data_IF_967491672446
#
_entry.id   IF_967491672446
#
_cell.length_a   1.000
_cell.length_b   1.000
_cell.length_c   1.000
_cell.angle_alpha   90.00
_cell.angle_beta   90.00
_cell.angle_gamma   90.00
#
_symmetry.space_group_name_H-M   'P 1'
#
loop_
_entity.id
_entity.type
_entity.pdbx_description
1 polymer ?
#
# COMPACT_ATOMS: atom_id res chain seq x y z
N UNK A 1 16.25 -3.98 -2.94
CA UNK A 1 15.73 -5.16 -3.40
C UNK A 1 17.39 -6.22 -3.16
N UNK A 2 18.53 -5.55 -3.43
CA UNK A 2 20.04 -6.21 -3.36
C UNK A 2 19.52 -7.42 -2.02
N UNK A 3 20.05 -6.87 -0.92
CA UNK A 3 20.08 -7.35 0.32
C UNK A 3 19.31 -8.27 0.91
N UNK A 4 18.47 -8.22 0.59
CA UNK A 4 17.27 -9.05 0.30
C UNK A 4 17.15 -10.26 -0.40
N UNK A 5 17.84 -10.56 -1.77
CA UNK A 5 17.88 -11.33 -2.75
C UNK A 5 18.85 -12.19 -2.04
N UNK A 6 20.25 -11.72 -1.74
CA UNK A 6 21.45 -12.47 -1.09
C UNK A 6 21.00 -13.04 0.03
N UNK A 7 20.17 -12.67 0.97
CA UNK A 7 19.84 -13.84 1.87
C UNK A 7 19.26 -14.65 2.05
N UNK A 8 19.52 -15.82 3.08
CA UNK A 8 18.89 -17.24 3.01
C UNK A 8 17.44 -17.23 3.24
N UNK A 9 17.00 -15.96 3.58
CA UNK A 9 15.24 -16.02 3.80
C UNK A 9 14.50 -15.44 2.14
N UNK A 10 15.24 -15.10 1.15
CA UNK A 10 14.87 -14.85 -0.29
C UNK A 10 13.91 -15.64 -0.91
N UNK A 11 14.03 -17.25 -0.55
CA UNK A 11 12.50 -18.10 -0.65
C UNK A 11 11.16 -17.62 0.00
N UNK A 12 11.49 -17.01 1.26
CA UNK A 12 10.15 -16.47 2.35
C UNK A 12 10.19 -15.65 1.40
N UNK A 13 10.70 -14.45 1.07
CA UNK A 13 10.25 -12.99 0.76
C UNK A 13 10.11 -13.08 -0.54
N UNK A 14 10.41 -13.94 -1.80
CA UNK A 14 9.48 -14.40 -3.10
C UNK A 14 7.98 -14.55 -3.05
N UNK A 15 7.71 -15.43 -1.71
CA UNK A 15 6.51 -15.92 -1.65
C UNK A 15 5.46 -15.00 -1.46
N UNK A 16 5.99 -13.59 -0.45
CA UNK A 16 5.31 -13.06 0.22
C UNK A 16 5.12 -11.78 -0.98
N UNK A 17 5.93 -11.75 -1.76
CA UNK A 17 6.58 -10.93 -3.01
C UNK A 17 4.93 -11.00 -3.78
N UNK A 18 5.37 -12.51 -4.49
CA UNK A 18 4.04 -12.90 -5.43
C UNK A 18 2.57 -12.75 -4.31
N UNK A 19 2.07 -13.23 -3.31
CA UNK A 19 1.20 -13.06 -2.44
C UNK A 19 0.52 -11.22 -2.44
N UNK A 20 1.74 -10.43 -2.21
CA UNK A 20 1.21 -8.93 -2.83
C UNK A 20 1.19 -8.57 -3.43
N UNK A 21 1.52 -9.08 -4.60
CA UNK A 21 1.14 -8.48 -6.11
C UNK A 21 0.05 -9.88 -6.70
N UNK A 22 -0.13 -10.80 -6.46
CA UNK A 22 -1.52 -11.49 -6.53
C UNK A 22 -2.72 -10.62 -6.34
N UNK A 23 -2.65 -9.92 -4.91
CA UNK A 23 -3.46 -9.68 -3.94
C UNK A 23 -4.20 -8.37 -4.81
N UNK A 24 -3.35 -7.56 -5.25
CA UNK A 24 -2.94 -6.24 -5.77
C UNK A 24 -3.78 -6.73 -7.00
N UNK A 25 -3.20 -7.49 -7.90
CA UNK A 25 -4.13 -7.78 -9.37
C UNK A 25 -5.12 -8.47 -9.49
N UNK A 26 -5.57 -8.99 -8.08
CA UNK A 26 -7.09 -9.48 -8.15
C UNK A 26 -7.94 -8.60 -8.01
N UNK A 27 -7.69 -7.44 -7.29
CA UNK A 27 -8.58 -6.43 -6.75
C UNK A 27 -8.78 -5.56 -7.80
N UNK A 28 -7.85 -5.62 -9.02
CA UNK A 28 -8.13 -4.73 -10.03
C UNK A 28 -6.96 -2.94 -9.54
N UNK A 29 -6.24 -3.21 -8.63
CA UNK A 29 -5.47 -2.12 -8.48
C UNK A 29 -5.10 -0.99 -9.57
N UNK A 30 -4.90 -2.03 -10.80
CA UNK A 30 -4.27 -1.60 -12.12
C UNK A 30 -4.77 -1.98 -13.07
N UNK A 31 -4.67 -1.54 -14.28
CA UNK A 31 -5.18 -1.60 -15.96
C UNK A 31 -3.14 -1.88 -16.31
N UNK A 32 -2.75 -2.65 -17.01
CA UNK A 32 -1.63 -2.72 -17.74
C UNK A 32 -1.95 -1.72 -18.67
N UNK A 33 -1.29 -0.69 -19.17
CA UNK A 33 -1.23 0.38 -21.05
C UNK A 33 0.06 0.63 -21.34
N UNK A 34 -0.11 0.84 -22.64
CA UNK A 34 1.34 1.22 -23.19
C UNK A 34 1.41 2.93 -22.59
N UNK A 35 2.93 2.83 -21.95
CA UNK A 35 3.53 3.99 -21.57
C UNK A 35 3.11 4.99 -22.29
N UNK A 36 2.10 6.12 -21.37
CA UNK A 36 2.13 7.68 -22.20
C UNK A 36 2.86 8.25 -22.09
N UNK A 37 3.16 9.23 -23.47
CA UNK A 37 3.95 9.71 -23.80
C UNK A 37 3.60 11.57 -23.39
N UNK A 38 4.87 11.83 -22.17
CA UNK A 38 4.83 12.83 -21.96
C UNK A 38 3.28 13.21 -20.56
N UNK A 39 3.49 12.14 -19.87
CA UNK A 39 3.03 11.80 -18.56
C UNK A 39 3.72 11.25 -17.47
N UNK A 40 3.85 11.69 -16.45
CA UNK A 40 4.43 11.16 -15.38
C UNK A 40 4.30 10.10 -14.98
N UNK A 41 4.96 8.97 -15.23
CA UNK A 41 5.56 7.64 -14.40
C UNK A 41 5.88 7.63 -12.90
N UNK A 42 5.17 7.00 -12.20
CA UNK A 42 5.48 7.15 -10.79
C UNK A 42 6.33 5.88 -10.27
N UNK A 43 7.66 6.02 -9.92
CA UNK A 43 8.53 4.68 -9.31
C UNK A 43 7.60 3.68 -8.20
N UNK A 44 7.94 2.71 -8.37
CA UNK A 44 7.00 1.92 -7.14
C UNK A 44 8.39 1.33 -6.42
N UNK A 45 7.82 0.83 -5.23
CA UNK A 45 9.19 -0.35 -4.18
C UNK A 45 8.32 -1.25 -3.45
N UNK A 46 9.31 -2.14 -3.49
CA UNK A 46 8.79 -3.49 -2.43
C UNK A 46 9.80 -2.83 -0.90
N UNK A 47 8.66 -3.05 -0.11
CA UNK A 47 8.80 -2.36 1.15
C UNK A 47 8.82 -3.64 2.21
N UNK A 48 10.15 -4.31 2.44
CA UNK A 48 10.04 -5.61 3.80
C UNK A 48 9.77 -5.28 5.24
N UNK A 49 9.50 -6.24 5.81
CA UNK A 49 9.14 -5.78 7.22
C UNK A 49 9.21 -7.14 7.86
N UNK A 50 9.68 -7.76 8.50
CA UNK A 50 9.47 -8.96 9.25
C UNK A 50 8.84 -8.39 10.52
N UNK A 51 7.78 -9.19 11.24
CA UNK A 51 6.86 -9.11 11.96
C UNK A 51 7.57 -10.03 12.82
N UNK A 52 8.19 -9.39 14.64
CA UNK A 52 8.70 -10.04 15.58
C UNK A 52 7.35 -10.17 16.58
N UNK A 53 7.22 -11.56 17.05
CA UNK A 53 6.70 -11.76 18.42
C UNK A 53 7.07 -11.43 19.51
N UNK A 54 6.65 -11.57 20.75
CA UNK A 54 7.34 -11.09 21.83
C UNK A 54 8.62 -11.88 22.55
N UNK A 55 8.69 -13.04 21.95
CA UNK A 55 9.92 -14.26 22.18
C UNK A 55 10.90 -13.33 21.12
N UNK A 56 10.94 -12.57 20.37
CA UNK A 56 12.24 -11.90 19.69
C UNK A 56 12.25 -12.81 18.36
N UNK A 57 11.18 -13.98 17.71
CA UNK A 57 11.25 -14.85 16.77
C UNK A 57 10.32 -13.93 15.29
N UNK A 58 10.87 -13.93 14.51
CA UNK A 58 10.37 -13.80 13.35
C UNK A 58 8.89 -14.38 12.96
N UNK A 59 7.61 -14.05 13.55
CA UNK A 59 6.35 -14.34 13.64
C UNK A 59 5.91 -14.44 11.57
N UNK A 60 6.45 -13.50 11.27
CA UNK A 60 5.56 -12.88 9.58
C UNK A 60 6.43 -12.57 9.25
N UNK A 61 6.60 -12.85 7.69
CA UNK A 61 7.02 -11.94 6.52
C UNK A 61 5.69 -10.98 6.13
N UNK A 62 6.57 -9.87 6.15
CA UNK A 62 5.55 -9.06 5.09
C UNK A 62 6.02 -7.92 3.99
N UNK A 63 5.29 -7.74 2.79
CA UNK A 63 6.17 -7.22 1.74
C UNK A 63 4.44 -6.21 1.60
N UNK A 64 5.08 -4.91 0.80
CA UNK A 64 4.02 -3.95 0.21
C UNK A 64 4.75 -3.33 -0.73
N UNK A 65 4.23 -3.56 -2.13
CA UNK A 65 4.42 -2.86 -3.17
C UNK A 65 3.98 -1.46 -3.31
N UNK A 66 5.05 -0.06 -2.94
CA UNK A 66 4.47 0.97 -2.69
C UNK A 66 4.78 1.71 -3.59
N UNK A 67 3.89 2.84 -4.40
CA UNK A 67 4.14 3.99 -5.12
C UNK A 67 4.74 4.77 -4.39
N UNK A 68 5.97 6.00 -4.95
CA UNK A 68 6.62 6.64 -5.09
C UNK A 68 5.83 8.15 -5.14
N UNK A 69 4.68 8.07 -4.00
CA UNK A 69 4.43 9.36 -3.80
C UNK A 69 4.92 10.63 -3.63
N UNK A 70 5.73 10.68 -3.47
CA UNK A 70 7.10 11.92 -3.37
C UNK A 70 7.02 12.80 -4.81
N UNK A 71 6.57 11.55 -6.15
CA UNK A 71 6.57 12.48 -7.00
C UNK A 71 5.32 12.92 -7.95
N UNK A 72 4.19 12.86 -6.84
CA UNK A 72 2.87 13.55 -6.98
C UNK A 72 3.12 14.95 -6.98
N UNK A 73 2.45 15.65 -8.07
CA UNK A 73 2.42 16.91 -7.72
C UNK A 73 1.44 17.16 -7.58
N UNK A 74 0.60 18.24 -7.16
CA UNK A 74 -0.22 19.08 -6.24
C UNK A 74 -1.14 19.44 -7.66
N UNK A 75 -2.51 19.47 -7.19
CA UNK A 75 -3.39 20.36 -8.90
C UNK A 75 -3.01 19.18 -10.47
N UNK A 76 -2.43 18.01 -10.30
CA UNK A 76 -1.98 17.16 -11.22
C UNK A 76 -2.50 15.98 -10.88
N UNK A 77 -1.73 15.38 -9.55
CA UNK A 77 -2.21 13.78 -9.47
C UNK A 77 -2.93 13.78 -8.04
N UNK A 78 -3.50 14.97 -7.23
CA UNK A 78 -3.68 14.92 -6.18
C UNK A 78 -4.43 16.19 -5.66
N UNK A 79 -5.41 16.85 -5.31
CA UNK A 79 -6.07 18.19 -4.68
C UNK A 79 -5.76 18.38 -3.58
N UNK A 80 -5.98 16.97 -2.10
CA UNK A 80 -6.20 17.12 -1.22
C UNK A 80 -5.08 16.36 -0.80
N UNK A 81 -4.46 16.53 0.56
CA UNK A 81 -3.54 15.00 0.90
C UNK A 81 -3.91 14.48 2.94
N UNK A 82 -4.77 15.45 3.24
CA UNK A 82 -4.72 15.38 4.83
C UNK A 82 -5.97 14.49 5.07
N UNK A 83 -6.14 13.23 5.50
CA UNK A 83 -6.69 11.79 5.99
C UNK A 83 -6.65 12.14 7.81
N UNK A 84 -8.40 12.25 7.78
CA UNK A 84 -8.24 13.01 9.26
C UNK A 84 -8.38 11.60 9.92
N UNK A 85 -7.00 11.52 11.43
CA UNK A 85 -7.17 10.47 11.96
C UNK A 85 -7.26 11.20 12.98
N UNK A 86 -8.09 10.03 14.10
CA UNK A 86 -8.02 10.37 15.59
C UNK A 86 -7.15 10.53 16.32
N UNK A 87 -6.52 11.61 17.26
CA UNK A 87 -5.81 12.08 18.24
C UNK A 87 -5.71 10.75 19.32
N UNK A 88 -4.86 10.55 19.46
CA UNK A 88 -4.36 9.07 20.49
C UNK A 88 -4.77 9.94 22.03
N UNK A 89 -5.52 11.11 22.44
CA UNK A 89 -6.05 11.25 23.37
C UNK A 89 -7.13 11.17 23.45
N UNK A 90 -7.87 11.08 22.31
CA UNK A 90 -9.21 10.74 21.96
C UNK A 90 -9.61 9.19 22.40
N UNK A 91 -8.76 8.46 21.71
CA UNK A 91 -8.72 7.41 21.88
C UNK A 91 -8.62 6.51 23.04
N UNK A 92 -7.89 7.36 24.09
CA UNK A 92 -7.33 6.72 25.32
C UNK A 92 -8.85 7.57 25.95
N UNK A 93 -9.27 8.42 25.98
CA UNK A 93 -10.46 9.07 26.25
C UNK A 93 -11.68 8.09 26.18
N UNK A 94 -12.26 7.47 25.12
CA UNK A 94 -12.93 6.60 24.65
C UNK A 94 -12.94 5.28 25.33
N UNK A 95 -11.65 4.80 25.50
CA UNK A 95 -11.47 3.49 26.01
C UNK A 95 -11.65 3.94 27.89
N UNK A 96 -11.33 4.55 28.09
CA UNK A 96 -11.40 4.68 29.43
C UNK A 96 -12.77 4.93 30.12
N UNK A 97 -13.88 5.65 28.89
CA UNK A 97 -14.96 5.53 29.34
C UNK A 97 -15.38 4.18 29.05
N UNK A 98 -15.40 3.50 27.74
CA UNK A 98 -15.69 1.73 28.15
C UNK A 98 -15.08 1.20 28.80
N UNK A 99 -14.24 1.55 30.08
CA UNK A 99 -14.23 0.45 30.93
C UNK A 99 -14.70 1.25 32.24
N UNK A 100 -14.88 2.85 31.92
CA UNK A 100 -15.43 2.88 33.36
C UNK A 100 -17.23 2.74 33.43
N UNK A 101 -17.84 2.39 32.25
CA UNK A 101 -19.30 2.87 32.33
C UNK A 101 -19.29 1.36 31.87
N UNK A 102 -18.59 -0.26 31.69
CA UNK A 102 -18.60 -1.82 31.82
C UNK A 102 -19.29 -1.20 30.18
N UNK A 103 -19.04 -0.76 29.09
CA UNK A 103 -19.61 -0.79 27.64
C UNK A 103 -18.48 -2.02 27.34
N UNK A 104 -19.19 -2.81 26.25
CA UNK A 104 -18.62 -3.73 25.57
C UNK A 104 -17.76 -2.59 24.32
N UNK A 105 -16.70 -3.42 23.75
CA UNK A 105 -15.50 -3.09 22.42
C UNK A 105 -15.30 -3.89 21.71
N UNK A 106 -15.54 -3.22 20.17
CA UNK A 106 -15.47 -4.09 19.03
C UNK A 106 -14.00 -3.54 18.36
N UNK A 107 -12.74 -4.52 18.32
CA UNK A 107 -11.65 -3.53 17.72
C UNK A 107 -11.96 -4.57 15.99
N UNK A 108 -12.34 -3.79 14.59
CA UNK A 108 -12.44 -3.85 13.31
C UNK A 108 -11.07 -3.68 12.66
N UNK A 109 -11.14 -4.72 11.81
CA UNK A 109 -9.33 -3.90 10.94
C UNK A 109 -9.67 -4.87 9.06
N UNK A 110 -9.66 -3.80 8.68
CA UNK A 110 -10.02 -4.29 7.24
C UNK A 110 -9.16 -4.38 6.46
N UNK A 111 -8.62 -5.67 6.49
CA UNK A 111 -7.13 -5.82 5.29
C UNK A 111 -7.43 -4.85 3.91
N UNK A 112 -6.57 -4.75 3.63
CA UNK A 112 -5.96 -3.83 2.37
C UNK A 112 -7.15 -2.63 2.30
N UNK A 113 -7.66 -1.79 3.18
CA UNK A 113 -8.73 -1.03 2.70
C UNK A 113 -7.97 -0.03 1.86
N UNK A 114 -6.98 0.40 1.93
CA UNK A 114 -6.25 1.16 1.35
C UNK A 114 -6.62 1.09 -0.34
N UNK A 115 -6.38 -0.23 -0.66
CA UNK A 115 -7.16 -1.00 -2.13
C UNK A 115 -8.13 -1.15 -2.73
N UNK A 116 -9.08 -0.30 -1.92
CA UNK A 116 -10.67 -0.46 -2.09
C UNK A 116 -10.97 0.74 -2.94
N UNK A 117 -10.02 1.78 -2.70
CA UNK A 117 -10.55 2.94 -2.74
C UNK A 117 -10.54 3.46 -3.88
N UNK A 118 -11.18 4.00 -5.19
CA UNK A 118 -11.26 4.30 -6.80
C UNK A 118 -10.11 5.02 -6.35
N UNK A 119 -9.53 5.48 -7.72
CA UNK A 119 -8.92 6.49 -8.22
C UNK A 119 -9.25 7.15 -9.40
N UNK A 120 -9.41 8.65 -8.99
CA UNK A 120 -10.61 9.12 -10.87
C UNK A 120 -8.96 9.63 -11.58
N UNK A 121 -8.09 9.96 -10.54
CA UNK A 121 -7.06 10.81 -11.20
C UNK A 121 -6.24 9.77 -12.32
N UNK A 122 -5.91 10.19 -13.46
CA UNK A 122 -4.95 9.38 -13.99
C UNK A 122 -3.32 9.23 -13.90
N UNK A 123 -2.93 7.98 -13.12
CA UNK A 123 -1.92 8.01 -12.83
C UNK A 123 -1.14 7.05 -12.89
N UNK A 124 -0.33 6.81 -13.22
CA UNK A 124 0.48 5.67 -14.14
C UNK A 124 1.72 5.17 -13.03
N UNK A 125 2.28 4.06 -12.67
CA UNK A 125 2.79 3.43 -12.02
C UNK A 125 4.01 2.52 -12.57
N UNK A 126 5.19 2.62 -12.75
CA UNK A 126 6.66 1.44 -12.75
C UNK A 126 5.40 0.02 -11.98
N UNK A 127 5.22 -0.87 -12.67
CA UNK A 127 5.07 -2.13 -12.52
C UNK A 127 6.68 -3.00 -12.39
N UNK A 128 6.87 -3.81 -11.31
CA UNK A 128 7.82 -5.45 -11.44
C UNK A 128 7.62 -5.90 -13.12
N UNK A 129 8.50 -6.07 -13.65
CA UNK A 129 8.73 -6.78 -14.91
C UNK A 129 8.26 -8.06 -15.41
N UNK A 130 7.57 -8.67 -14.21
CA UNK A 130 7.18 -10.24 -14.34
C UNK A 130 5.93 -10.19 -14.49
N UNK A 131 4.85 -8.60 -14.54
CA UNK A 131 3.90 -7.89 -14.86
C UNK A 131 3.39 -7.07 -15.60
N UNK A 132 4.40 -7.34 -16.74
CA UNK A 132 4.47 -6.78 -18.02
C UNK A 132 4.69 -7.41 -18.97
N UNK A 133 4.06 -7.35 -20.28
CA UNK A 133 4.45 -7.77 -21.68
C UNK A 133 5.46 -7.51 -22.09
N UNK A 134 5.82 -6.42 -21.91
CA UNK A 134 6.83 -5.36 -22.35
C UNK A 134 7.13 -4.27 -21.43
N UNK A 135 8.45 -3.82 -21.58
CA UNK A 135 9.40 -2.67 -21.21
C UNK A 135 8.37 -1.09 -21.34
N UNK A 136 7.60 -1.54 -22.67
CA UNK A 136 6.86 0.07 -22.50
C UNK A 136 5.84 -0.02 -22.10
N UNK A 137 5.39 -0.85 -21.49
CA UNK A 137 4.19 -1.22 -20.19
C UNK A 137 4.45 -0.18 -18.88
N UNK A 138 2.96 -0.09 -18.89
CA UNK A 138 3.06 0.49 -17.40
C UNK A 138 1.76 0.22 -16.46
N UNK A 139 1.51 0.39 -15.33
CA UNK A 139 -0.09 0.07 -14.54
C UNK A 139 -0.61 1.75 -14.76
N UNK A 140 -1.73 1.70 -15.14
CA UNK A 140 -2.63 2.84 -14.98
C UNK A 140 -3.29 2.38 -13.45
N UNK A 141 -3.11 3.43 -12.61
CA UNK A 141 -4.16 2.92 -11.33
C UNK A 141 -5.28 3.13 -11.69
N UNK A 142 -6.26 2.04 -11.28
CA UNK A 142 -7.81 2.42 -11.27
C UNK A 142 -8.16 2.66 -9.43
N UNK A 143 -7.50 1.82 -8.13
CA UNK A 143 -7.26 2.29 -7.29
C UNK A 143 -6.50 2.41 -6.77
N UNK A 144 -6.73 2.82 -5.18
CA UNK A 144 -5.45 3.83 -4.49
C UNK A 144 -4.63 2.49 -3.79
N UNK A 145 -3.20 3.04 -4.06
CA UNK A 145 -2.28 2.36 -4.42
C UNK A 145 -1.20 2.44 -2.92
N UNK A 146 -0.65 1.77 -1.66
CA UNK A 146 -0.02 2.38 -0.61
C UNK A 146 1.17 3.72 -1.38
N UNK A 147 1.74 4.89 -0.27
CA UNK A 147 2.58 4.83 -0.56
C UNK A 147 2.17 6.70 -1.39
N UNK A 148 0.73 6.59 -2.04
CA UNK A 148 -0.21 7.67 -2.72
C UNK A 148 -0.26 8.75 -1.58
N UNK A 149 0.10 9.93 -1.63
CA UNK A 149 -0.07 11.11 -0.87
C UNK A 149 -1.06 11.07 -0.04
N UNK A 150 -2.42 10.76 -1.32
CA UNK A 150 -3.78 10.87 -1.05
C UNK A 150 -4.66 9.85 -0.42
N UNK A 151 -3.66 8.80 -0.59
CA UNK A 151 -4.59 7.60 -0.42
C UNK A 151 -5.10 6.83 0.62
N UNK A 152 -5.12 8.08 2.01
CA UNK A 152 -5.91 8.13 3.04
C UNK A 152 -7.37 9.03 2.92
N UNK A 153 -7.68 9.37 2.42
CA UNK A 153 -8.38 10.28 1.98
C UNK A 153 -9.53 9.63 0.83
N UNK A 154 -9.27 8.81 -0.13
CA UNK A 154 -9.82 8.14 -1.20
C UNK A 154 -10.67 7.27 -0.25
N UNK A 155 -11.49 6.76 0.19
CA UNK A 155 -12.38 5.74 0.60
C UNK A 155 -13.87 5.48 -0.27
#
# INVERSE_FOLDING_TARGET
MGEAQESSEWPKWKRTIAREMDGQTARGVWQVVERPKGKTVLGTRVVFKRKIDKDGRIEKYKCRLVAQGSRQVKGIHYEESSSPTPAQASIRMVLSMITALGWEAWQLDVDMTYLEAEVEEEIYVELPEAYLDSRKQVGLLKKAMYGLVHAGLLR
#
